data_IF_084589058028
#
_entry.id   IF_084589058028
#
_cell.length_a   1.000
_cell.length_b   1.000
_cell.length_c   1.000
_cell.angle_alpha   90.00
_cell.angle_beta   90.00
_cell.angle_gamma   90.00
#
_symmetry.space_group_name_H-M   'P 1'
#
loop_
_entity.id
_entity.type
_entity.pdbx_description
1 polymer ?
#
# COMPACT_ATOMS: atom_id res chain seq x y z
N UNK A 1 -36.09 -47.03 -84.61
CA UNK A 1 -37.34 -46.71 -84.10
C UNK A 1 -37.22 -45.54 -83.46
N UNK A 2 -37.73 -44.44 -83.95
CA UNK A 2 -37.87 -43.33 -83.52
C UNK A 2 -39.20 -42.82 -82.30
N UNK A 3 -38.94 -42.39 -81.34
CA UNK A 3 -40.05 -41.23 -81.02
C UNK A 3 -39.62 -40.13 -79.64
N UNK A 4 -39.24 -38.46 -80.26
CA UNK A 4 -39.65 -37.50 -79.83
C UNK A 4 -39.04 -37.25 -78.35
N UNK A 5 -38.04 -36.26 -78.58
CA UNK A 5 -37.98 -34.88 -77.82
C UNK A 5 -39.52 -34.56 -76.69
N UNK A 6 -39.11 -33.56 -75.81
CA UNK A 6 -39.52 -32.58 -75.22
C UNK A 6 -38.17 -32.13 -74.11
N UNK A 7 -38.16 -30.78 -74.36
CA UNK A 7 -37.17 -29.43 -73.78
C UNK A 7 -38.25 -28.74 -72.37
N UNK A 8 -37.41 -28.77 -71.45
CA UNK A 8 -38.36 -27.76 -70.50
C UNK A 8 -37.53 -27.38 -69.34
N UNK A 9 -37.23 -26.26 -69.46
CA UNK A 9 -35.68 -25.36 -69.03
C UNK A 9 -36.07 -24.72 -66.95
N UNK A 10 -34.90 -24.28 -66.54
CA UNK A 10 -35.25 -23.89 -65.36
C UNK A 10 -35.60 -24.69 -64.14
N UNK A 11 -34.87 -24.58 -62.51
CA UNK A 11 -34.00 -23.35 -62.19
C UNK A 11 -33.08 -24.62 -61.10
N UNK A 12 -32.01 -23.94 -61.11
CA UNK A 12 -31.37 -24.27 -59.99
C UNK A 12 -31.48 -23.34 -58.79
N UNK A 13 -31.87 -24.35 -57.70
CA UNK A 13 -32.27 -23.68 -56.47
C UNK A 13 -31.35 -24.01 -55.26
N UNK A 14 -30.18 -23.35 -55.13
CA UNK A 14 -29.12 -23.50 -53.99
C UNK A 14 -30.04 -23.82 -52.64
N UNK A 15 -30.18 -24.44 -52.28
CA UNK A 15 -30.79 -24.69 -50.70
C UNK A 15 -29.80 -24.25 -49.90
N UNK A 16 -29.49 -23.20 -49.27
CA UNK A 16 -28.49 -22.48 -48.31
C UNK A 16 -29.12 -23.46 -46.86
N UNK A 17 -28.12 -24.35 -46.70
CA UNK A 17 -28.31 -25.24 -45.43
C UNK A 17 -27.86 -24.04 -44.22
N UNK A 18 -28.63 -23.49 -43.56
CA UNK A 18 -29.20 -22.34 -42.69
C UNK A 18 -28.09 -23.29 -41.36
N UNK A 19 -27.25 -23.24 -41.25
CA UNK A 19 -26.37 -24.14 -39.98
C UNK A 19 -27.01 -23.35 -38.86
N UNK A 20 -27.32 -23.67 -37.81
CA UNK A 20 -27.62 -22.97 -36.25
C UNK A 20 -26.69 -22.40 -36.35
N UNK A 21 -26.31 -21.33 -36.17
CA UNK A 21 -24.99 -20.31 -35.98
C UNK A 21 -25.62 -20.41 -34.10
N UNK A 22 -24.92 -21.49 -33.56
CA UNK A 22 -24.77 -21.74 -32.04
C UNK A 22 -23.81 -20.39 -31.57
N UNK A 23 -24.64 -19.26 -30.89
CA UNK A 23 -24.33 -18.15 -30.65
C UNK A 23 -23.16 -18.71 -30.02
N UNK A 24 -22.24 -18.14 -30.33
CA UNK A 24 -20.43 -18.05 -29.26
C UNK A 24 -20.96 -17.06 -28.07
N UNK A 25 -20.79 -17.87 -26.83
CA UNK A 25 -21.44 -17.05 -25.96
C UNK A 25 -20.33 -15.79 -25.72
N UNK A 26 -21.41 -14.20 -26.14
CA UNK A 26 -20.98 -13.30 -25.93
C UNK A 26 -20.02 -13.24 -25.15
N UNK A 27 -18.68 -13.55 -25.21
CA UNK A 27 -17.24 -12.79 -24.40
C UNK A 27 -17.66 -11.91 -23.62
N UNK A 28 -18.52 -11.50 -22.22
CA UNK A 28 -18.80 -10.42 -21.14
C UNK A 28 -17.38 -9.80 -21.10
N UNK A 29 -17.69 -8.33 -22.02
CA UNK A 29 -16.26 -7.67 -21.96
C UNK A 29 -16.23 -7.65 -20.55
N UNK A 30 -14.69 -7.78 -19.85
CA UNK A 30 -14.00 -7.45 -18.55
C UNK A 30 -14.21 -6.02 -18.52
N UNK A 31 -15.00 -5.37 -17.73
CA UNK A 31 -14.90 -4.01 -17.10
C UNK A 31 -13.72 -3.86 -16.55
N UNK A 32 -12.74 -4.22 -17.15
CA UNK A 32 -11.64 -3.77 -16.39
C UNK A 32 -11.12 -2.85 -15.63
N UNK A 33 -11.74 -1.99 -16.05
CA UNK A 33 -12.11 -0.75 -15.80
C UNK A 33 -12.82 -0.41 -14.10
N UNK A 34 -13.58 -0.89 -13.99
CA UNK A 34 -14.75 -1.33 -13.27
C UNK A 34 -14.15 -2.48 -11.97
N UNK A 35 -13.06 -3.37 -12.11
CA UNK A 35 -12.46 -4.41 -11.85
C UNK A 35 -11.88 -3.87 -10.98
N UNK A 36 -10.87 -3.07 -11.62
CA UNK A 36 -9.52 -2.21 -11.40
C UNK A 36 -9.98 -1.01 -10.19
N UNK A 37 -10.92 -0.65 -10.43
CA UNK A 37 -11.29 0.35 -9.16
C UNK A 37 -12.02 -0.21 -7.67
N UNK A 38 -12.80 -1.43 -7.93
CA UNK A 38 -13.05 -2.35 -7.20
C UNK A 38 -11.56 -2.63 -6.65
N UNK A 39 -10.88 -3.39 -7.13
CA UNK A 39 -10.05 -3.82 -6.21
C UNK A 39 -9.02 -2.69 -5.53
N UNK A 40 -9.07 -1.31 -6.21
CA UNK A 40 -8.24 -0.15 -5.02
C UNK A 40 -9.13 0.00 -3.92
N UNK A 41 -10.16 0.43 -4.36
CA UNK A 41 -11.46 0.77 -3.26
C UNK A 41 -11.13 -0.34 -2.32
N UNK A 42 -11.27 -1.33 -3.11
CA UNK A 42 -11.28 -2.74 -1.18
C UNK A 42 -9.99 -2.34 -0.60
N UNK A 43 -8.79 -2.14 -1.17
CA UNK A 43 -7.50 -2.11 -0.27
C UNK A 43 -7.77 -0.95 -0.04
N UNK A 44 -8.08 0.49 0.10
CA UNK A 44 -8.17 1.37 0.97
C UNK A 44 -9.60 1.26 1.79
N UNK A 45 -10.82 0.61 1.30
CA UNK A 45 -11.39 0.16 2.47
C UNK A 45 -11.01 0.11 3.84
N UNK A 46 -9.85 -1.20 3.45
CA UNK A 46 -8.87 -1.60 4.43
C UNK A 46 -8.17 -0.75 5.39
N UNK A 47 -7.78 0.05 4.99
CA UNK A 47 -7.18 1.38 5.63
C UNK A 47 -8.06 2.06 6.72
N UNK A 48 -9.28 2.42 6.48
CA UNK A 48 -10.47 2.72 7.52
C UNK A 48 -10.69 1.85 8.89
N UNK A 49 -10.68 2.52 9.61
CA UNK A 49 -10.78 1.81 10.98
C UNK A 49 -12.65 1.80 11.57
N UNK A 50 -12.50 0.14 11.85
CA UNK A 50 -11.52 -1.02 12.20
C UNK A 50 -11.04 -1.79 11.33
N UNK A 51 -11.33 -1.72 10.14
CA UNK A 51 -11.13 -2.81 9.13
C UNK A 51 -9.93 -3.58 8.97
N UNK A 52 -8.50 -2.86 9.37
CA UNK A 52 -7.14 -2.95 9.49
C UNK A 52 -6.89 -4.06 10.80
N UNK A 53 -7.62 -3.65 11.29
CA UNK A 53 -7.22 -3.90 13.10
C UNK A 53 -7.29 -5.80 12.97
N UNK A 54 -7.64 -6.49 11.98
CA UNK A 54 -7.91 -7.92 12.04
C UNK A 54 -6.55 -8.11 11.41
N UNK A 55 -5.79 -7.43 10.00
CA UNK A 55 -4.48 -7.66 9.39
C UNK A 55 -3.63 -7.31 10.56
N UNK A 56 -3.53 -5.72 11.05
CA UNK A 56 -2.29 -5.78 12.01
C UNK A 56 -2.14 -7.31 13.00
N UNK A 57 -2.78 -7.40 13.53
CA UNK A 57 -3.15 -8.10 14.69
C UNK A 57 -2.80 -9.71 14.87
N UNK A 58 -3.39 -10.09 13.19
CA UNK A 58 -4.03 -11.60 12.74
C UNK A 58 -2.94 -12.02 11.19
N UNK A 59 -2.26 -10.79 10.75
CA UNK A 59 -1.39 -10.86 9.53
C UNK A 59 -2.03 -11.01 8.10
N UNK A 60 -1.20 -11.32 7.11
CA UNK A 60 -1.92 -11.80 5.84
C UNK A 60 -3.31 -12.56 5.66
N UNK A 61 -3.50 -13.41 6.55
CA UNK A 61 -4.64 -14.34 6.54
C UNK A 61 -6.10 -13.54 6.71
N UNK A 62 -6.29 -12.31 7.13
CA UNK A 62 -7.00 -11.52 7.21
C UNK A 62 -6.73 -10.21 5.62
N UNK A 63 -6.22 -10.73 4.85
CA UNK A 63 -6.31 -9.64 3.68
C UNK A 63 -7.58 -10.50 2.98
N UNK A 64 -8.30 -10.12 2.09
CA UNK A 64 -9.34 -10.86 1.35
C UNK A 64 -8.64 -11.05 0.29
N UNK A 65 -8.78 -12.35 -0.39
CA UNK A 65 -7.86 -12.88 -1.90
C UNK A 65 -7.96 -11.97 -2.96
N UNK A 66 -7.33 -12.26 -3.63
CA UNK A 66 -7.42 -11.40 -5.15
C UNK A 66 -7.11 -9.67 -4.91
N UNK A 67 -6.81 -8.97 -3.58
CA UNK A 67 -6.41 -7.94 -3.72
C UNK A 67 -5.06 -7.60 -4.00
N UNK A 68 -3.91 -8.96 -3.79
CA UNK A 68 -2.82 -8.52 -3.93
C UNK A 68 -2.52 -9.63 -4.44
N UNK A 69 -1.16 -9.77 -5.60
CA UNK A 69 -0.55 -11.23 -5.30
C UNK A 69 0.12 -11.71 -4.13
N UNK A 70 0.94 -12.71 -4.33
CA UNK A 70 1.57 -13.52 -3.37
C UNK A 70 3.22 -12.34 -3.23
N UNK A 71 3.30 -12.37 -4.89
CA UNK A 71 4.63 -11.94 -5.27
C UNK A 71 4.81 -10.30 -5.77
N UNK A 72 3.83 -9.77 -4.92
CA UNK A 72 3.53 -8.27 -5.09
C UNK A 72 4.36 -7.27 -4.87
N UNK A 73 5.08 -6.52 -5.27
CA UNK A 73 6.36 -5.52 -5.17
C UNK A 73 5.45 -3.75 -5.33
N UNK A 74 5.86 -3.42 -4.67
CA UNK A 74 5.92 -1.65 -4.51
C UNK A 74 6.83 -0.65 -3.92
N UNK A 75 6.35 0.38 -4.08
CA UNK A 75 6.98 1.47 -3.36
C UNK A 75 5.87 1.87 -3.36
N UNK A 76 5.91 3.16 -1.53
CA UNK A 76 5.79 3.77 -0.85
C UNK A 76 6.76 5.05 -0.74
N UNK A 77 6.16 6.23 -1.66
CA UNK A 77 7.80 7.49 -1.08
C UNK A 77 6.48 7.98 -0.39
N UNK A 78 7.61 8.86 0.55
CA UNK A 78 8.56 8.62 1.30
C UNK A 78 8.99 7.37 1.97
N UNK A 79 7.90 6.34 2.32
CA UNK A 79 8.65 5.32 3.32
C UNK A 79 9.69 4.37 2.76
N UNK A 80 9.71 3.96 1.59
CA UNK A 80 10.16 2.93 0.99
C UNK A 80 10.04 1.66 -0.24
N UNK A 81 10.46 1.14 -0.23
CA UNK A 81 10.32 -0.32 -0.93
C UNK A 81 9.86 -1.62 0.09
N UNK A 82 8.82 -2.64 -1.12
CA UNK A 82 8.34 -4.20 -0.27
C UNK A 82 8.02 -4.66 -1.00
N UNK A 83 8.52 -5.95 -0.89
CA UNK A 83 8.80 -7.28 -1.52
C UNK A 83 8.15 -8.39 -0.88
N UNK A 84 6.99 -9.00 -1.77
CA UNK A 84 6.37 -10.07 -1.43
C UNK A 84 4.78 -8.95 -0.54
N UNK A 85 3.99 -10.48 -0.45
CA UNK A 85 2.71 -10.23 0.02
C UNK A 85 2.68 -9.41 1.44
N UNK A 86 3.42 -9.63 2.59
CA UNK A 86 3.43 -9.85 3.92
C UNK A 86 3.89 -8.25 4.02
N UNK A 87 5.17 -7.70 3.13
CA UNK A 87 5.81 -6.30 3.06
C UNK A 87 4.57 -5.54 2.41
N UNK A 88 3.95 -5.66 1.79
CA UNK A 88 2.74 -5.12 0.75
C UNK A 88 2.16 -4.91 1.83
N UNK A 89 1.26 -5.29 2.51
CA UNK A 89 0.01 -5.95 3.41
C UNK A 89 0.42 -4.98 5.06
N UNK A 90 1.71 -4.90 5.19
CA UNK A 90 1.69 -4.31 6.29
C UNK A 90 1.61 -3.40 6.15
N UNK A 91 2.65 -2.58 5.31
CA UNK A 91 2.54 -0.91 5.36
C UNK A 91 1.41 -0.57 4.53
N UNK A 92 0.64 -0.68 3.70
CA UNK A 92 -0.35 -0.48 3.92
C UNK A 92 -1.51 -0.50 4.79
N UNK A 93 -1.45 -1.42 5.41
CA UNK A 93 -2.72 -1.05 6.62
C UNK A 93 -2.32 -1.54 8.16
N UNK A 94 -0.77 -1.41 8.51
CA UNK A 94 -0.45 -1.29 9.50
C UNK A 94 0.04 0.47 10.39
N UNK A 95 0.24 0.83 8.62
CA UNK A 95 0.80 2.12 9.32
C UNK A 95 -0.65 3.14 9.13
N UNK A 96 -1.76 2.72 8.73
CA UNK A 96 -2.80 3.46 8.95
C UNK A 96 -2.89 3.65 10.74
N UNK A 97 -3.04 4.67 11.35
CA UNK A 97 -3.26 5.50 12.44
C UNK A 97 -4.08 4.17 13.57
N UNK A 98 -3.97 3.79 14.29
CA UNK A 98 -4.84 2.72 15.27
C UNK A 98 -5.09 4.63 16.49
N UNK A 99 -6.39 4.45 17.25
CA UNK A 99 -6.46 5.14 17.86
C UNK A 99 -6.00 5.15 18.92
N UNK A 100 -5.54 3.92 19.29
CA UNK A 100 -5.09 3.29 20.69
C UNK A 100 -3.38 3.85 20.46
N UNK A 101 -2.78 4.57 21.05
CA UNK A 101 -1.16 5.07 21.42
C UNK A 101 -0.88 6.01 20.37
N UNK A 102 -2.03 6.78 19.57
CA UNK A 102 -1.38 8.08 19.20
C UNK A 102 -2.08 9.37 19.92
N UNK A 103 -1.55 10.62 20.25
CA UNK A 103 -1.52 11.53 20.78
C UNK A 103 -3.23 11.85 21.03
N UNK A 104 -3.61 12.10 19.73
CA UNK A 104 -5.08 12.64 19.24
C UNK A 104 -6.46 11.96 18.87
N UNK A 105 -5.72 10.57 19.55
CA UNK A 105 -6.68 9.23 18.99
C UNK A 105 -7.13 9.60 17.57
N UNK A 106 -6.33 9.78 16.88
CA UNK A 106 -6.51 9.64 15.50
C UNK A 106 -6.68 8.70 14.80
N UNK A 107 -7.70 8.68 13.75
CA UNK A 107 -7.65 7.70 13.11
C UNK A 107 -8.41 7.77 11.42
N UNK A 108 -7.95 6.94 10.30
CA UNK A 108 -8.56 7.36 9.17
C UNK A 108 -9.74 6.54 9.32
N UNK A 109 -11.18 7.40 9.23
CA UNK A 109 -12.37 7.01 9.74
C UNK A 109 -13.29 7.01 8.05
N UNK A 110 -12.74 7.52 6.90
CA UNK A 110 -13.09 7.02 5.98
C UNK A 110 -12.10 7.85 4.77
N UNK A 111 -12.41 7.50 3.21
CA UNK A 111 -11.62 7.39 2.13
C UNK A 111 -12.73 8.29 1.13
N UNK A 112 -11.95 8.70 -0.10
CA UNK A 112 -12.50 9.06 -1.47
C UNK A 112 -11.72 8.58 -2.29
N UNK A 113 -11.93 8.42 -3.10
CA UNK A 113 -11.01 7.94 -4.78
C UNK A 113 -11.75 9.08 -6.04
N UNK A 114 -10.78 10.16 -5.49
CA UNK A 114 -10.98 11.51 -5.56
C UNK A 114 -10.60 11.44 -7.73
N UNK A 115 -9.33 10.66 -7.83
CA UNK A 115 -9.44 10.59 -9.26
C UNK A 115 -8.90 8.98 -9.37
N UNK A 116 -9.27 8.52 -10.83
CA UNK A 116 -9.49 7.17 -11.25
C UNK A 116 -8.80 7.25 -12.69
N UNK A 117 -8.02 6.87 -12.85
CA UNK A 117 -8.19 5.82 -14.48
C UNK A 117 -7.60 4.57 -14.39
N UNK A 118 -8.15 4.07 -15.66
CA UNK A 118 -7.32 2.80 -16.31
C UNK A 118 -7.25 3.18 -17.49
N UNK A 119 -6.61 3.30 -18.79
CA UNK A 119 -5.73 3.30 -19.83
C UNK A 119 -6.10 2.15 -20.40
N UNK A 120 -5.43 1.18 -19.81
CA UNK A 120 -5.45 -0.46 -19.98
C UNK A 120 -5.44 -1.74 -19.23
N UNK A 121 -6.41 -2.96 -19.68
CA UNK A 121 -6.29 -3.67 -18.65
C UNK A 121 -5.61 -3.93 -17.20
N UNK A 122 -4.26 -3.56 -17.46
CA UNK A 122 -4.24 -4.14 -16.27
C UNK A 122 -3.20 -3.25 -15.43
N UNK A 123 -3.23 -1.80 -16.15
CA UNK A 123 -3.01 -0.61 -15.64
C UNK A 123 -3.70 0.63 -15.63
N UNK A 124 -4.15 1.33 -13.92
CA UNK A 124 -4.50 2.30 -13.85
C UNK A 124 -3.83 3.41 -12.62
N UNK A 125 -4.12 4.50 -12.61
CA UNK A 125 -3.70 5.37 -11.40
C UNK A 125 -4.77 5.95 -10.53
N UNK A 126 -4.56 6.31 -9.82
CA UNK A 126 -5.35 6.67 -8.40
C UNK A 126 -4.97 8.08 -7.83
N UNK A 127 -5.86 8.96 -7.07
CA UNK A 127 -5.71 9.67 -5.84
C UNK A 127 -6.65 9.36 -5.14
N UNK A 128 -6.28 9.37 -4.00
CA UNK A 128 -7.00 9.20 -2.86
C UNK A 128 -7.20 10.18 -1.72
N UNK A 129 -7.82 10.42 -1.57
CA UNK A 129 -8.30 11.25 0.24
C UNK A 129 -8.47 10.40 1.02
N UNK A 130 -7.88 10.30 2.17
CA UNK A 130 -8.07 9.68 3.39
C UNK A 130 -8.70 10.71 4.42
N UNK A 131 -9.98 10.69 4.96
CA UNK A 131 -10.21 10.88 5.85
C UNK A 131 -10.33 10.86 7.49
N UNK A 132 -9.67 11.55 8.43
CA UNK A 132 -9.12 11.49 9.74
C UNK A 132 -10.06 11.82 10.50
N UNK A 133 -10.47 11.47 11.32
CA UNK A 133 -10.79 12.03 12.73
C UNK A 133 -10.24 11.30 14.67
N UNK A 134 -10.98 11.90 15.64
CA UNK A 134 -10.79 11.73 16.40
C UNK A 134 -11.51 10.22 17.06
N UNK A 135 -10.71 9.77 17.29
CA UNK A 135 -12.08 8.30 17.62
C UNK A 135 -11.89 7.74 19.04
N UNK A 136 -12.11 8.66 19.82
CA UNK A 136 -11.96 8.05 21.24
C UNK A 136 -13.58 8.44 21.89
N UNK A 137 -14.39 7.77 22.54
CA UNK A 137 -15.95 8.05 22.98
C UNK A 137 -15.90 8.79 23.96
N UNK A 138 -14.53 8.78 25.14
CA UNK A 138 -14.55 9.45 26.25
C UNK A 138 -13.66 10.92 25.86
N UNK A 139 -13.76 10.85 24.99
CA UNK A 139 -12.77 12.55 24.69
C UNK A 139 -13.74 13.83 24.40
N UNK A 140 -13.71 14.70 24.56
CA UNK A 140 -14.91 15.94 24.18
C UNK A 140 -14.74 15.94 22.55
N UNK A 141 -13.48 15.69 22.51
CA UNK A 141 -13.20 15.75 20.62
C UNK A 141 -13.41 14.91 19.87
N UNK A 142 -14.21 13.98 20.26
CA UNK A 142 -15.07 12.57 19.47
C UNK A 142 -15.66 12.74 17.98
N UNK A 143 -15.27 12.28 17.05
CA UNK A 143 -15.77 12.28 15.69
C UNK A 143 -15.38 13.95 15.27
N UNK A 144 -14.52 14.96 16.00
CA UNK A 144 -13.64 15.80 15.53
C UNK A 144 -12.84 15.41 13.82
N UNK A 145 -13.13 16.49 13.20
CA UNK A 145 -12.64 16.40 11.87
C UNK A 145 -10.79 16.77 12.07
N UNK A 146 -9.75 15.39 11.31
CA UNK A 146 -8.61 15.70 11.47
C UNK A 146 -7.99 16.15 10.09
N UNK A 147 -6.66 16.68 9.75
CA UNK A 147 -6.01 16.83 8.42
C UNK A 147 -6.59 15.79 7.83
N UNK A 148 -6.98 15.69 6.29
CA UNK A 148 -7.00 14.60 5.17
C UNK A 148 -5.46 14.62 5.27
N UNK A 149 -5.51 12.99 4.44
CA UNK A 149 -4.20 12.65 3.65
C UNK A 149 -4.23 12.31 2.27
N UNK A 150 -3.54 12.96 1.55
CA UNK A 150 -3.20 12.36 -0.05
C UNK A 150 -2.10 11.22 -0.26
N UNK A 151 -2.72 10.11 -0.97
CA UNK A 151 -2.57 9.59 -1.55
C UNK A 151 -2.19 9.29 -3.28
N UNK A 152 -1.14 9.38 -3.94
CA UNK A 152 -1.01 9.35 -5.69
C UNK A 152 -0.61 8.00 -5.51
N UNK A 153 -1.14 7.00 -6.75
CA UNK A 153 -0.05 5.94 -7.04
C UNK A 153 -1.15 4.96 -8.28
N UNK A 154 0.31 4.43 -9.00
CA UNK A 154 0.04 4.10 -10.02
C UNK A 154 -0.01 2.26 -9.47
N UNK A 155 -0.73 1.47 -10.55
CA UNK A 155 -1.27 0.45 -9.89
C UNK A 155 -1.30 -0.35 -11.05
N UNK A 156 -0.43 -1.84 -10.94
CA UNK A 156 -0.26 -2.95 -12.10
C UNK A 156 -0.81 -4.16 -11.71
N UNK A 157 -1.87 -4.51 -12.49
CA UNK A 157 -2.81 -5.64 -11.98
C UNK A 157 -2.80 -7.04 -13.23
N UNK A 158 -2.48 -8.52 -12.51
CA UNK A 158 -2.96 -9.61 -13.32
C UNK A 158 -3.96 -9.98 -14.13
N UNK A 159 -4.38 -10.93 -14.56
CA UNK A 159 -4.74 -11.63 -15.09
C UNK A 159 -6.29 -11.56 -14.24
N UNK A 160 -6.64 -11.65 -13.33
CA UNK A 160 -7.34 -11.51 -12.17
C UNK A 160 -8.44 -10.36 -11.32
N UNK A 161 -7.42 -9.77 -11.48
CA UNK A 161 -7.60 -7.90 -10.92
C UNK A 161 -6.38 -7.65 -9.70
N UNK A 162 -6.06 -8.26 -9.40
CA UNK A 162 -4.85 -8.51 -8.09
C UNK A 162 -4.01 -7.61 -8.44
N UNK A 163 -2.95 -6.69 -7.03
CA UNK A 163 -2.23 -5.98 -7.74
C UNK A 163 -1.09 -6.64 -7.76
N UNK A 164 -0.33 -6.76 -8.69
CA UNK A 164 0.97 -6.84 -8.74
C UNK A 164 2.38 -6.28 -8.49
N UNK A 165 2.08 -4.82 -8.44
CA UNK A 165 3.25 -3.90 -8.60
C UNK A 165 2.12 -2.21 -8.12
N UNK A 166 3.25 -2.13 -7.48
CA UNK A 166 2.27 -0.50 -7.09
C UNK A 166 3.42 0.55 -7.08
N UNK A 167 3.03 1.89 -7.17
CA UNK A 167 3.89 2.73 -6.92
C UNK A 167 3.29 4.02 -6.48
N UNK A 168 3.06 4.01 -4.95
CA UNK A 168 2.43 5.35 -4.25
C UNK A 168 3.11 6.66 -3.78
N UNK A 169 2.66 7.46 -3.86
CA UNK A 169 3.56 8.71 -3.32
C UNK A 169 2.42 9.46 -2.38
N UNK A 170 2.70 9.64 -1.47
CA UNK A 170 2.09 10.42 -0.14
C UNK A 170 3.26 12.43 -0.11
N UNK A 171 2.88 13.18 -0.66
CA UNK A 171 3.53 14.34 -0.75
C UNK A 171 4.13 14.69 0.28
N UNK A 172 2.96 15.09 1.05
CA UNK A 172 2.93 15.81 2.36
C UNK A 172 2.94 15.06 3.44
N UNK A 173 3.86 13.89 4.06
CA UNK A 173 2.99 12.83 4.56
C UNK A 173 4.14 13.97 5.90
N UNK A 174 5.40 14.45 6.16
CA UNK A 174 5.57 15.38 7.21
C UNK A 174 4.87 16.29 7.83
N UNK A 175 3.79 17.32 6.97
CA UNK A 175 3.06 17.79 7.26
C UNK A 175 2.05 17.30 8.16
N UNK A 176 1.32 16.57 7.21
CA UNK A 176 0.30 15.96 7.71
C UNK A 176 0.41 15.46 9.12
N UNK A 177 1.84 14.49 9.72
CA UNK A 177 2.12 13.70 10.69
C UNK A 177 1.98 14.99 11.61
N UNK A 178 2.68 16.31 11.57
CA UNK A 178 2.63 17.34 12.52
C UNK A 178 1.48 18.05 12.84
N UNK A 179 0.32 18.02 11.41
CA UNK A 179 -1.21 18.07 12.02
C UNK A 179 -1.90 17.24 13.10
N UNK A 180 -1.41 15.86 12.78
CA UNK A 180 -2.41 14.91 13.52
C UNK A 180 -2.10 14.71 14.82
N UNK A 181 -0.16 14.84 14.91
CA UNK A 181 0.72 14.40 16.24
C UNK A 181 0.44 15.81 17.18
N UNK A 182 0.06 16.88 16.24
CA UNK A 182 0.00 18.08 17.15
C UNK A 182 1.59 18.63 17.70
N UNK A 183 2.81 18.54 17.05
CA UNK A 183 3.99 18.77 17.61
C UNK A 183 5.07 18.61 16.45
N UNK A 184 5.73 20.09 16.20
CA UNK A 184 6.65 19.93 15.14
C UNK A 184 8.30 19.00 15.52
N UNK A 185 8.73 19.09 14.44
CA UNK A 185 9.85 17.49 14.40
C UNK A 185 10.95 18.86 14.68
N UNK A 186 10.95 19.53 15.08
CA UNK A 186 12.09 20.66 15.17
C UNK A 186 12.34 20.95 16.90
N UNK A 187 11.46 20.58 17.48
CA UNK A 187 11.85 20.67 18.86
C UNK A 187 12.76 19.97 19.69
N UNK A 188 13.59 20.02 20.17
CA UNK A 188 14.67 19.43 20.88
C UNK A 188 14.08 18.53 21.96
N UNK A 189 12.66 18.95 22.88
CA UNK A 189 11.85 18.78 24.10
C UNK A 189 11.47 17.33 22.96
N UNK A 190 10.84 17.88 22.13
CA UNK A 190 9.93 16.65 21.71
C UNK A 190 10.85 15.53 20.76
N UNK A 191 12.30 15.73 19.96
CA UNK A 191 13.01 15.16 19.72
C UNK A 191 13.30 13.87 20.92
N UNK A 192 13.81 14.35 22.27
CA UNK A 192 14.01 13.63 22.93
C UNK A 192 12.87 13.09 23.36
N UNK A 193 11.52 13.37 23.72
CA UNK A 193 10.66 12.37 24.27
C UNK A 193 10.59 11.29 22.70
N UNK A 194 10.44 11.88 21.98
CA UNK A 194 10.66 10.70 20.83
C UNK A 194 11.37 9.59 20.72
N UNK A 195 12.59 9.72 20.61
CA UNK A 195 13.74 8.65 21.16
C UNK A 195 13.37 8.14 22.11
N UNK A 196 13.13 8.75 23.14
CA UNK A 196 12.77 8.19 24.88
C UNK A 196 11.40 7.08 24.58
N UNK A 197 10.45 7.25 23.54
CA UNK A 197 9.60 6.71 23.60
C UNK A 197 9.51 4.93 22.53
N UNK A 198 10.71 5.60 21.45
CA UNK A 198 11.24 4.80 20.81
C UNK A 198 11.74 3.76 21.66
N UNK A 199 13.11 3.90 22.43
CA UNK A 199 13.91 3.10 23.37
C UNK A 199 12.72 2.08 24.36
N UNK A 200 12.04 2.92 25.18
CA UNK A 200 11.50 2.36 25.92
C UNK A 200 10.39 1.43 25.42
N UNK A 201 9.64 1.79 23.85
CA UNK A 201 8.80 0.32 23.64
C UNK A 201 9.29 -0.77 22.94
N UNK A 202 10.63 0.02 21.94
CA UNK A 202 11.86 -0.94 21.85
C UNK A 202 12.36 -2.28 22.90
N UNK A 203 12.26 -2.09 23.91
CA UNK A 203 12.82 -2.35 24.91
C UNK A 203 11.73 -3.61 25.24
N UNK A 204 10.28 -3.13 25.06
CA UNK A 204 8.72 -4.37 25.35
C UNK A 204 9.38 -4.90 24.23
N UNK A 205 8.71 -4.38 22.78
CA UNK A 205 8.34 -5.41 21.89
C UNK A 205 9.54 -5.96 21.13
N UNK A 206 10.94 -5.92 21.11
CA UNK A 206 11.81 -6.45 20.90
C UNK A 206 12.88 -7.06 21.61
N UNK A 207 12.35 -8.20 22.23
CA UNK A 207 12.91 -8.57 22.89
C UNK A 207 13.46 -10.24 22.95
N UNK A 208 14.24 -10.90 23.42
CA UNK A 208 14.22 -12.01 23.34
C UNK A 208 15.95 -12.24 21.90
N UNK A 209 15.31 -13.47 20.68
CA UNK A 209 16.23 -13.14 19.69
C UNK A 209 16.20 -11.98 18.99
N UNK A 210 15.00 -10.96 19.31
CA UNK A 210 14.64 -9.69 18.48
C UNK A 210 15.42 -8.14 19.26
N UNK A 211 16.12 -8.51 20.90
CA UNK A 211 16.35 -7.34 21.49
C UNK A 211 17.41 -6.59 20.31
N UNK A 212 17.29 -5.66 20.35
CA UNK A 212 18.74 -4.54 19.95
C UNK A 212 19.44 -3.61 20.96
N UNK A 213 19.54 -3.94 22.23
CA UNK A 213 19.96 -3.05 23.22
C UNK A 213 19.71 -3.54 24.33
N UNK A 214 21.09 -3.53 25.22
CA UNK A 214 20.94 -3.86 26.08
C UNK A 214 20.32 -3.27 27.16
N UNK A 215 20.10 -2.36 27.15
CA UNK A 215 19.18 -0.87 27.91
C UNK A 215 18.14 -0.04 27.26
N UNK A 216 16.93 0.58 28.00
CA UNK A 216 16.27 1.94 27.65
C UNK A 216 17.73 3.20 27.52
N UNK A 217 18.94 2.95 28.25
CA UNK A 217 19.54 3.94 28.59
C UNK A 217 20.72 4.14 26.97
N UNK A 218 21.28 2.20 26.92
CA UNK A 218 22.08 2.61 25.80
C UNK A 218 21.47 2.55 24.15
N UNK A 219 20.20 2.60 24.43
CA UNK A 219 19.29 3.22 23.18
C UNK A 219 19.10 4.20 22.94
N UNK A 220 18.89 5.32 24.39
CA UNK A 220 19.32 6.58 24.14
C UNK A 220 20.30 6.88 23.73
N UNK A 221 21.39 6.81 24.32
CA UNK A 221 22.85 7.11 24.37
C UNK A 221 23.62 6.92 22.96
N UNK A 222 22.69 5.86 22.00
CA UNK A 222 22.91 5.67 20.40
C UNK A 222 21.89 6.08 19.49
N UNK A 223 20.83 6.74 19.86
CA UNK A 223 19.67 7.41 19.01
C UNK A 223 19.72 8.47 18.76
N UNK A 224 20.33 9.33 20.29
CA UNK A 224 20.69 10.88 21.00
C UNK A 224 21.79 11.29 19.43
N UNK A 225 22.41 10.42 18.95
CA UNK A 225 23.34 10.87 18.12
C UNK A 225 23.41 10.70 16.14
N UNK A 226 21.85 10.39 16.15
CA UNK A 226 21.26 10.14 14.91
C UNK A 226 20.54 11.29 14.85
N UNK A 227 20.18 11.91 13.08
CA UNK A 227 19.51 13.22 12.67
C UNK A 227 18.27 12.60 13.72
N UNK A 228 16.76 13.33 13.83
CA UNK A 228 15.88 13.64 13.96
C UNK A 228 14.69 12.97 12.98
N UNK A 229 15.43 13.28 11.41
CA UNK A 229 15.13 13.17 10.33
C UNK A 229 13.62 13.82 9.94
N UNK A 230 13.27 13.42 9.07
CA UNK A 230 11.74 14.11 8.58
C UNK A 230 10.84 13.14 8.19
N UNK A 231 10.01 12.64 8.14
CA UNK A 231 8.31 12.07 7.00
C UNK A 231 8.66 12.48 5.56
N UNK A 232 9.62 13.65 5.18
CA UNK A 232 9.74 13.63 3.40
C UNK A 232 10.80 12.63 3.28
N UNK A 233 11.67 12.28 3.96
CA UNK A 233 12.71 11.46 3.91
C UNK A 233 12.31 9.75 5.06
N UNK A 234 11.25 9.38 4.90
CA UNK A 234 11.02 8.20 6.03
C UNK A 234 12.01 6.94 5.59
N UNK A 235 12.95 6.91 5.11
CA UNK A 235 13.97 5.79 4.62
C UNK A 235 15.34 5.46 5.35
N UNK A 236 16.02 7.19 5.64
CA UNK A 236 17.28 7.32 5.93
C UNK A 236 17.73 7.05 7.57
N UNK A 237 18.73 6.55 7.82
CA UNK A 237 19.42 6.33 8.92
C UNK A 237 19.11 7.99 9.97
N UNK A 238 17.65 7.85 10.71
CA UNK A 238 17.11 8.52 11.13
C UNK A 238 15.99 8.19 12.32
N UNK A 239 15.10 9.30 13.30
CA UNK A 239 14.39 8.72 14.40
C UNK A 239 13.03 8.46 13.55
N UNK A 240 12.77 9.65 12.90
CA UNK A 240 11.32 9.26 11.88
C UNK A 240 11.27 7.86 11.30
N UNK A 241 12.57 7.33 10.39
CA UNK A 241 12.01 5.85 9.73
C UNK A 241 11.89 4.92 11.18
N UNK A 242 12.56 4.94 12.50
CA UNK A 242 12.48 3.99 13.39
C UNK A 242 11.56 4.05 14.19
N UNK A 243 10.96 5.40 14.32
CA UNK A 243 8.99 5.45 15.09
C UNK A 243 8.20 4.27 13.80
N UNK A 244 8.28 4.67 12.55
CA UNK A 244 7.71 3.77 11.54
C UNK A 244 7.88 2.45 11.60
N UNK A 245 9.31 1.55 11.88
CA UNK A 245 9.78 0.60 11.64
C UNK A 245 9.15 0.09 13.45
N UNK A 246 9.13 0.70 14.37
CA UNK A 246 8.71 0.56 16.01
C UNK A 246 7.37 0.60 15.58
N UNK A 247 6.49 0.70 15.21
CA UNK A 247 4.57 0.98 14.80
C UNK A 247 4.63 -0.91 14.40
N UNK A 248 5.43 -1.09 13.37
CA UNK A 248 5.56 -2.51 12.09
C UNK A 248 5.96 -3.33 13.43
N UNK A 249 6.76 -3.56 14.39
CA UNK A 249 6.90 -4.78 15.64
C UNK A 249 5.62 -5.06 15.77
N UNK A 250 4.60 -4.32 16.52
CA UNK A 250 3.70 -5.05 16.52
C UNK A 250 2.53 -6.01 15.78
N UNK A 251 3.19 -6.02 14.41
CA UNK A 251 3.01 -6.68 13.36
C UNK A 251 3.71 -7.97 13.33
N UNK A 252 5.08 -7.85 13.37
CA UNK A 252 6.20 -8.88 12.51
C UNK A 252 7.41 -8.24 13.34
N UNK A 253 7.58 -8.75 14.74
CA UNK A 253 8.73 -8.36 15.40
C UNK A 253 9.92 -8.34 15.02
N UNK A 254 9.96 -9.94 14.68
CA UNK A 254 11.13 -10.86 14.07
C UNK A 254 11.57 -9.77 12.65
N UNK A 255 10.48 -9.55 12.23
CA UNK A 255 11.17 -8.46 10.76
C UNK A 255 11.81 -6.92 11.05
N UNK A 256 10.61 -6.66 12.00
CA UNK A 256 10.83 -4.81 11.90
C UNK A 256 12.43 -4.48 13.31
N UNK A 257 12.00 -5.66 13.91
CA UNK A 257 13.27 -5.20 14.88
C UNK A 257 14.60 -4.88 15.13
N UNK A 258 15.10 -5.46 13.67
CA UNK A 258 16.61 -5.16 13.07
C UNK A 258 16.71 -3.48 12.65
N UNK A 259 15.37 -3.14 12.11
CA UNK A 259 14.94 -1.92 11.30
C UNK A 259 15.00 -0.99 12.28
N UNK A 260 14.33 -0.90 13.61
CA UNK A 260 15.00 -0.05 15.04
C UNK A 260 16.17 -0.07 15.00
N UNK A 261 16.86 -1.15 15.36
CA UNK A 261 18.02 -1.29 15.97
C UNK A 261 19.24 -0.67 15.77
N UNK A 262 20.40 -0.27 16.15
CA UNK A 262 21.72 0.21 15.95
C UNK A 262 22.37 -0.04 14.06
N UNK A 263 21.92 -0.90 13.50
CA UNK A 263 22.51 -1.09 12.03
C UNK A 263 21.73 -0.54 10.88
N UNK A 264 20.09 -0.09 11.65
CA UNK A 264 18.86 0.12 10.80
C UNK A 264 18.23 -1.27 10.21
N UNK A 265 18.97 -2.32 10.31
CA UNK A 265 18.62 -3.89 9.71
C UNK A 265 18.60 -3.29 7.76
N UNK A 266 19.14 -2.53 7.35
CA UNK A 266 19.28 -2.46 6.37
C UNK A 266 18.41 -1.56 6.06
N UNK A 267 17.19 -1.25 6.42
CA UNK A 267 15.68 -0.43 6.13
C UNK A 267 15.90 1.25 6.32
N UNK A 268 16.50 1.17 7.50
CA UNK A 268 16.97 2.42 8.46
C UNK A 268 18.23 2.97 8.28
N UNK A 269 18.81 3.34 6.79
CA UNK A 269 20.16 3.38 6.34
C UNK A 269 19.91 4.27 5.34
N UNK A 270 21.13 5.40 5.37
CA UNK A 270 20.86 6.34 4.23
C UNK A 270 21.31 5.56 3.18
N UNK A 271 20.86 5.90 1.84
CA UNK A 271 21.60 5.32 0.41
C UNK A 271 20.93 6.60 -0.57
N UNK A 272 22.04 6.74 -1.37
CA UNK A 272 22.11 7.73 -2.47
C UNK A 272 20.56 7.61 -3.27
N UNK A 273 20.48 9.00 -3.52
CA UNK A 273 19.25 9.19 -4.17
C UNK A 273 18.77 8.40 -4.90
N UNK A 274 19.67 8.35 -6.40
CA UNK A 274 19.31 7.08 -7.54
C UNK A 274 19.24 5.64 -7.00
N UNK A 275 19.46 5.31 -6.17
CA UNK A 275 19.45 4.04 -5.99
C UNK A 275 17.84 4.00 -4.77
N UNK A 276 17.53 5.13 -4.20
CA UNK A 276 16.03 5.07 -3.47
C UNK A 276 14.73 5.51 -5.02
N UNK A 277 15.26 5.91 -6.05
CA UNK A 277 14.09 5.97 -6.61
C UNK A 277 14.03 6.12 -8.15
N UNK A 278 15.21 5.37 -8.48
CA UNK A 278 15.56 4.30 -10.12
C UNK A 278 15.56 3.37 -9.51
N UNK A 279 15.49 2.73 -8.65
CA UNK A 279 15.61 0.97 -8.22
C UNK A 279 14.11 0.04 -8.71
N UNK A 280 13.71 0.36 -10.31
CA UNK A 280 12.64 -0.10 -10.59
C UNK A 280 13.00 -1.18 -11.63
N UNK A 281 13.65 -1.26 -12.03
CA UNK A 281 14.45 -2.64 -11.79
C UNK A 281 14.88 -3.58 -11.10
N UNK A 282 15.64 -3.49 -9.63
CA UNK A 282 15.81 -3.94 -8.48
C UNK A 282 14.35 -4.69 -8.05
N UNK A 283 13.61 -3.49 -7.90
CA UNK A 283 12.30 -3.48 -7.02
C UNK A 283 11.44 -4.56 -7.71
N UNK A 284 10.76 -4.01 -8.91
CA UNK A 284 9.98 -4.34 -10.21
C UNK A 284 10.27 -5.63 -11.26
N UNK A 285 11.77 -5.77 -11.39
CA UNK A 285 11.85 -6.39 -12.02
C UNK A 285 11.71 -6.28 -14.18
N UNK A 286 11.50 -5.12 -13.83
CA UNK A 286 11.02 -4.60 -14.84
C UNK A 286 12.15 -3.29 -15.51
N UNK A 287 12.48 -3.22 -17.22
CA UNK A 287 13.44 -1.98 -17.34
C UNK A 287 13.16 -0.74 -16.79
N UNK A 288 13.49 0.57 -16.29
CA UNK A 288 13.18 1.49 -16.15
C UNK A 288 12.30 2.37 -16.56
N UNK A 289 11.45 2.83 -15.75
CA UNK A 289 10.08 3.67 -16.70
C UNK A 289 9.07 2.97 -17.37
N UNK A 290 9.52 1.28 -17.27
CA UNK A 290 8.21 0.52 -18.41
C UNK A 290 7.11 -0.06 -17.33
N UNK A 291 7.51 -0.52 -16.27
CA UNK A 291 6.42 -0.94 -15.05
C UNK A 291 5.02 -0.60 -15.50
N UNK A 292 5.20 0.93 -15.22
CA UNK A 292 3.63 1.48 -15.83
C UNK A 292 2.69 1.62 -17.05
N UNK A 293 3.25 1.19 -17.87
CA UNK A 293 3.08 1.44 -19.20
C UNK A 293 2.13 0.49 -19.80
N UNK A 294 0.99 0.93 -20.53
CA UNK A 294 0.57 0.38 -21.67
C UNK A 294 1.07 0.05 -22.85
#
# INVERSE_FOLDING_TARGET
>A
MNFLLRVLSLTLSLACLVSPTWGRPAFKKCDYRARNFNTISSIYNLTVYPNQVPIIFGGAGNVPDGLFSHSVAGRVYPVGNFKGFEDSIEYFFALAPLPQGNIKSAAITSYKITSFTSGCRNVAASVVYLYSSVVDPASPDFGKPLAPLKQVAFWRFDGQGAVVKYDAWIPSLDRWIELIDGTPSTDPTYEMQTIQRVCATAQLTCSGPNQQWGSVEECVADLSQRKYGSYSNAWGDNIVCRTIHLVLTQARPDHHCPHVGPTGGGKCVDVPYPEDFLSDEDLYGDLVGETFTC
#
